data_IF_391902707333
#
_entry.id   IF_391902707333
#
_cell.length_a   1.000
_cell.length_b   1.000
_cell.length_c   1.000
_cell.angle_alpha   90.00
_cell.angle_beta   90.00
_cell.angle_gamma   90.00
#
_symmetry.space_group_name_H-M   'P 1'
#
loop_
_entity.id
_entity.type
_entity.pdbx_description
1 polymer ?
#
# COMPACT_ATOMS: atom_id res chain seq x y z
N UNK A 1 -13.15 -22.54 -60.19
CA UNK A 1 -12.29 -22.22 -59.04
C UNK A 1 -12.49 -20.34 -59.62
N UNK A 2 -12.63 -19.62 -59.02
CA UNK A 2 -12.48 -18.06 -58.88
C UNK A 2 -11.08 -17.72 -58.07
N UNK A 3 -9.88 -17.34 -59.16
CA UNK A 3 -9.15 -16.78 -58.11
C UNK A 3 -9.76 -15.23 -57.41
N UNK A 4 -9.29 -15.21 -56.26
CA UNK A 4 -9.83 -13.55 -55.57
C UNK A 4 -8.50 -12.59 -56.24
N UNK A 5 -8.83 -11.77 -56.64
CA UNK A 5 -7.97 -10.64 -56.88
C UNK A 5 -7.65 -9.76 -55.69
N UNK A 6 -6.69 -9.86 -55.09
CA UNK A 6 -6.11 -9.13 -53.65
C UNK A 6 -5.81 -8.23 -54.59
N UNK A 7 -6.57 -7.09 -54.40
CA UNK A 7 -6.04 -5.40 -54.92
C UNK A 7 -4.68 -5.10 -54.34
N UNK A 8 -3.41 -5.01 -54.84
CA UNK A 8 -2.20 -4.39 -54.66
C UNK A 8 -1.80 -3.09 -53.90
N UNK A 9 -1.84 -3.13 -52.78
CA UNK A 9 -1.88 -1.72 -52.03
C UNK A 9 -0.63 -0.65 -52.83
N UNK A 10 -0.67 0.19 -52.69
CA UNK A 10 -0.07 1.15 -53.97
C UNK A 10 0.84 1.70 -52.92
N UNK A 11 1.93 2.67 -53.25
CA UNK A 11 3.23 3.50 -51.92
C UNK A 11 2.85 4.38 -51.29
N UNK A 12 1.13 5.19 -51.66
CA UNK A 12 1.09 5.85 -51.21
C UNK A 12 0.20 5.31 -49.94
N UNK A 13 -0.68 3.90 -50.32
CA UNK A 13 -1.40 3.29 -49.45
C UNK A 13 -0.55 3.14 -48.04
N UNK A 14 0.32 2.92 -48.30
CA UNK A 14 1.79 2.69 -47.57
C UNK A 14 1.78 3.45 -46.32
N UNK A 15 1.83 4.97 -47.32
CA UNK A 15 2.41 5.87 -46.46
C UNK A 15 1.41 6.26 -45.64
N UNK A 16 0.05 6.38 -45.96
CA UNK A 16 -1.51 6.47 -44.82
C UNK A 16 -1.27 5.67 -43.80
N UNK A 17 -1.22 4.20 -44.12
CA UNK A 17 -1.08 3.54 -43.18
C UNK A 17 0.09 3.88 -42.09
N UNK A 18 1.07 3.73 -42.58
CA UNK A 18 2.40 4.72 -41.47
C UNK A 18 2.12 5.71 -40.66
N UNK A 19 1.45 6.53 -41.58
CA UNK A 19 1.05 8.05 -41.12
C UNK A 19 -0.22 8.27 -39.84
N UNK A 20 -1.05 7.33 -40.01
CA UNK A 20 -2.31 6.79 -39.39
C UNK A 20 -1.50 6.37 -37.52
N UNK A 21 -0.52 4.92 -38.25
CA UNK A 21 0.38 4.50 -37.10
C UNK A 21 1.13 5.31 -36.18
N UNK A 22 1.48 5.96 -36.61
CA UNK A 22 2.22 7.27 -36.43
C UNK A 22 1.69 8.48 -35.48
N UNK A 23 0.15 8.73 -36.35
CA UNK A 23 -0.49 9.85 -36.05
C UNK A 23 -1.38 8.63 -34.24
N UNK A 24 -1.60 7.72 -34.09
CA UNK A 24 -2.24 6.62 -32.97
C UNK A 24 -0.56 6.79 -32.18
N UNK A 25 0.39 6.05 -32.43
CA UNK A 25 1.45 6.26 -31.56
C UNK A 25 1.97 7.83 -30.89
N UNK A 26 1.74 9.14 -32.13
CA UNK A 26 2.07 10.17 -31.14
C UNK A 26 0.46 10.56 -30.22
N UNK A 27 -0.58 10.70 -30.61
CA UNK A 27 -1.82 10.80 -29.77
C UNK A 27 -1.29 9.60 -28.56
N UNK A 28 -1.10 8.63 -28.59
CA UNK A 28 -0.69 8.15 -27.23
C UNK A 28 0.39 7.99 -26.67
N UNK A 29 1.47 9.07 -27.29
CA UNK A 29 2.61 9.72 -26.81
C UNK A 29 1.97 11.15 -26.46
N UNK A 30 1.66 11.78 -26.47
CA UNK A 30 0.79 13.15 -26.14
C UNK A 30 0.02 13.00 -25.19
N UNK A 31 -0.76 11.63 -24.89
CA UNK A 31 -1.68 11.31 -23.76
C UNK A 31 -1.21 11.25 -22.71
N UNK A 32 0.03 10.78 -22.73
CA UNK A 32 1.12 10.36 -21.70
C UNK A 32 1.81 11.27 -21.32
N UNK A 33 1.95 12.89 -22.17
CA UNK A 33 3.18 13.99 -21.81
C UNK A 33 2.44 15.67 -22.07
N UNK A 34 0.95 15.20 -21.26
CA UNK A 34 0.23 16.48 -21.09
C UNK A 34 0.70 17.28 -19.97
N UNK A 35 1.96 17.40 -19.71
CA UNK A 35 1.93 17.80 -17.93
C UNK A 35 1.29 19.34 -17.77
N UNK A 36 0.10 18.89 -17.57
CA UNK A 36 -0.46 19.83 -17.19
C UNK A 36 -2.07 19.52 -16.34
N UNK A 37 -2.02 18.15 -15.86
CA UNK A 37 -2.79 17.77 -14.65
C UNK A 37 -2.22 16.57 -14.09
N UNK A 38 -1.58 16.90 -12.56
CA UNK A 38 -1.19 15.33 -11.75
C UNK A 38 -2.04 14.05 -11.43
N UNK A 39 -3.15 14.47 -12.58
CA UNK A 39 -3.97 13.10 -12.57
C UNK A 39 -3.02 11.88 -13.29
N UNK A 40 -2.79 10.92 -12.53
CA UNK A 40 -2.63 9.90 -12.61
C UNK A 40 -3.57 8.59 -12.54
N UNK A 41 -4.04 8.38 -13.80
CA UNK A 41 -5.00 6.72 -13.32
C UNK A 41 -4.43 5.65 -13.64
N UNK A 42 -4.56 4.44 -13.04
CA UNK A 42 -3.82 3.35 -13.74
C UNK A 42 -5.24 2.40 -13.50
N UNK A 43 -5.78 1.29 -13.70
CA UNK A 43 -6.86 0.36 -13.86
C UNK A 43 -6.22 -0.90 -13.73
N UNK A 44 -6.91 -2.07 -13.01
CA UNK A 44 -6.08 -3.40 -13.10
C UNK A 44 -7.65 -3.87 -12.93
N UNK A 45 -7.74 -5.36 -13.48
CA UNK A 45 -8.44 -6.49 -13.58
C UNK A 45 -7.56 -7.79 -12.81
N UNK A 46 -8.50 -8.90 -13.80
CA UNK A 46 -7.69 -10.33 -12.79
C UNK A 46 -6.73 -10.57 -13.74
N UNK A 47 -5.82 -10.10 -14.65
CA UNK A 47 -4.91 -10.25 -15.23
C UNK A 47 -3.79 -9.36 -15.00
N UNK A 48 -4.07 -8.61 -14.22
CA UNK A 48 -3.00 -7.52 -14.09
C UNK A 48 -2.82 -6.70 -12.61
N UNK A 49 -3.86 -7.65 -11.66
CA UNK A 49 -4.24 -7.24 -10.03
C UNK A 49 -3.10 -7.14 -9.21
N UNK A 50 -1.99 -8.10 -9.51
CA UNK A 50 -0.57 -8.26 -8.51
C UNK A 50 -0.03 -7.15 -8.90
N UNK A 51 -0.02 -5.95 -10.13
CA UNK A 51 0.50 -4.91 -9.89
C UNK A 51 -0.11 -3.20 -9.40
N UNK A 52 -0.91 -3.71 -8.29
CA UNK A 52 -1.63 -2.65 -7.79
C UNK A 52 -0.78 -1.89 -6.65
N UNK A 53 -0.36 -3.41 -6.22
CA UNK A 53 0.37 -3.27 -4.43
C UNK A 53 1.58 -2.40 -5.27
N UNK A 54 2.00 -2.65 -6.00
CA UNK A 54 3.67 -1.58 -6.76
C UNK A 54 3.36 -0.38 -6.99
N UNK A 55 2.28 -0.29 -8.11
CA UNK A 55 1.45 1.24 -8.34
C UNK A 55 1.43 1.99 -6.83
N UNK A 56 0.19 1.48 -6.33
CA UNK A 56 -0.13 2.32 -4.92
C UNK A 56 1.21 2.55 -4.45
N UNK A 57 1.92 1.53 -4.06
CA UNK A 57 3.08 1.97 -3.21
C UNK A 57 4.25 3.08 -3.30
N UNK A 58 4.36 3.36 -4.94
CA UNK A 58 4.54 4.24 -5.65
C UNK A 58 4.36 6.24 -5.04
N UNK A 59 3.13 5.91 -5.07
CA UNK A 59 2.51 6.30 -5.21
C UNK A 59 1.80 7.57 -3.64
N UNK A 60 1.94 6.39 -2.66
CA UNK A 60 1.77 6.47 -1.61
C UNK A 60 3.18 6.80 -0.79
N UNK A 61 4.61 6.53 -1.37
CA UNK A 61 5.82 7.27 -1.47
C UNK A 61 6.23 8.47 -1.42
N UNK A 62 5.68 8.87 -2.63
CA UNK A 62 5.44 10.63 -3.13
C UNK A 62 4.72 11.23 -2.35
N UNK A 63 3.98 10.88 -1.65
CA UNK A 63 2.94 11.22 -0.92
C UNK A 63 2.03 11.92 -0.78
N UNK A 64 0.88 10.72 -2.78
CA UNK A 64 -0.01 11.68 -2.89
C UNK A 64 -1.31 10.58 -1.84
N UNK A 65 -2.35 11.33 -1.91
CA UNK A 65 -3.75 11.17 -1.50
C UNK A 65 -4.27 10.15 -2.94
N UNK A 66 -4.46 8.56 -2.51
CA UNK A 66 -4.94 7.66 -3.63
C UNK A 66 -6.00 7.81 -4.03
N UNK A 67 -7.15 8.05 -4.40
CA UNK A 67 -8.57 7.51 -4.94
C UNK A 67 -8.73 6.27 -5.59
N UNK A 68 -9.71 5.40 -5.25
CA UNK A 68 -9.69 3.92 -6.33
C UNK A 68 -11.35 4.37 -6.09
N UNK A 69 -11.53 3.12 -7.68
CA UNK A 69 -12.89 2.78 -7.96
C UNK A 69 -12.72 1.41 -8.21
N UNK A 70 -13.32 0.49 -6.86
CA UNK A 70 -13.57 -0.81 -7.29
C UNK A 70 -14.85 -1.35 -7.55
N UNK A 71 -15.02 -2.08 -8.75
CA UNK A 71 -15.84 -2.43 -9.21
C UNK A 71 -15.90 -4.23 -9.17
N UNK A 72 -17.03 -5.14 -8.11
CA UNK A 72 -17.00 -5.95 -7.87
C UNK A 72 -18.12 -6.69 -7.43
N UNK A 73 -18.20 -7.69 -6.69
CA UNK A 73 -19.63 -7.98 -5.32
C UNK A 73 -19.17 -7.86 -4.22
N UNK A 74 -20.47 -7.48 -3.54
CA UNK A 74 -20.69 -7.87 -1.93
C UNK A 74 -20.33 -8.91 -1.58
N UNK A 75 -19.33 -9.37 -0.39
CA UNK A 75 -19.15 -10.59 -0.09
C UNK A 75 -20.58 -11.03 0.74
N UNK A 76 -21.35 -10.43 1.23
CA UNK A 76 -22.09 -10.90 2.27
C UNK A 76 -23.98 -10.97 0.88
N UNK A 77 -24.12 -10.56 0.28
CA UNK A 77 -25.00 -10.29 -0.88
C UNK A 77 -24.69 -11.37 -1.86
N UNK A 78 -23.50 -11.32 -2.41
CA UNK A 78 -23.37 -11.50 -3.65
C UNK A 78 -23.69 -10.29 -4.72
N UNK A 79 -24.07 -9.36 -4.46
CA UNK A 79 -24.58 -8.48 -5.80
C UNK A 79 -23.46 -7.73 -6.32
N UNK A 80 -23.68 -7.03 -7.05
CA UNK A 80 -22.60 -6.27 -8.02
C UNK A 80 -22.53 -5.13 -7.28
N UNK A 81 -21.32 -4.65 -7.14
CA UNK A 81 -21.04 -3.26 -6.52
C UNK A 81 -20.36 -2.44 -6.93
N UNK A 82 -20.57 -1.24 -6.99
CA UNK A 82 -18.94 -0.18 -7.14
C UNK A 82 -19.08 0.81 -6.07
N UNK A 83 -17.56 1.02 -5.60
CA UNK A 83 -17.09 1.79 -4.74
C UNK A 83 -16.28 2.83 -4.76
N UNK A 84 -16.26 3.64 -4.40
CA UNK A 84 -15.74 4.52 -4.73
C UNK A 84 -15.29 5.49 -3.13
N UNK A 85 -13.65 5.61 -3.45
CA UNK A 85 -12.64 5.85 -1.77
C UNK A 85 -11.33 6.37 -1.82
N UNK A 86 -11.04 6.71 -0.98
CA UNK A 86 -9.80 6.35 -0.89
C UNK A 86 -8.79 5.44 0.25
N UNK A 87 -7.78 5.06 -0.83
CA UNK A 87 -7.13 4.22 -0.13
C UNK A 87 -6.50 4.35 1.22
N UNK A 88 -7.34 3.62 2.33
CA UNK A 88 -6.51 3.97 3.40
C UNK A 88 -4.80 2.95 3.46
N UNK A 89 -5.53 1.61 3.01
CA UNK A 89 -3.93 0.77 3.30
C UNK A 89 -4.21 -0.11 1.87
N UNK A 90 -3.15 -0.94 1.88
CA UNK A 90 -2.99 -1.87 0.61
C UNK A 90 -1.45 -3.15 1.35
N UNK A 91 -2.09 -4.35 1.59
CA UNK A 91 -1.36 -5.32 1.87
C UNK A 91 0.05 -5.23 1.40
N UNK A 92 1.37 -5.13 1.79
CA UNK A 92 2.96 -5.18 1.05
C UNK A 92 2.86 -6.26 1.34
N UNK A 93 2.63 -7.35 0.11
CA UNK A 93 3.08 -8.96 0.22
C UNK A 93 3.46 -8.88 -1.19
N UNK A 94 3.90 -7.84 -1.78
CA UNK A 94 4.68 -8.16 -3.30
C UNK A 94 3.76 -8.15 -4.54
N UNK A 95 2.21 -8.11 -4.11
CA UNK A 95 1.67 -8.44 -5.07
C UNK A 95 1.02 -9.77 -4.97
N UNK A 96 0.85 -10.67 -4.22
CA UNK A 96 1.43 -12.40 -4.28
C UNK A 96 -0.28 -12.31 -3.55
N UNK A 97 -0.82 -11.27 -2.71
CA UNK A 97 -2.17 -11.45 -2.62
C UNK A 97 -2.69 -9.55 -2.23
N UNK A 98 -3.85 -9.42 -2.73
CA UNK A 98 -4.49 -8.14 -2.71
C UNK A 98 -5.77 -8.28 -1.63
N UNK A 99 -5.09 -7.26 -0.82
CA UNK A 99 -5.92 -6.48 0.27
C UNK A 99 -5.83 -5.21 0.43
N UNK A 100 -6.51 -4.54 0.24
CA UNK A 100 -7.36 -3.30 0.15
C UNK A 100 -8.26 -3.02 1.03
N UNK A 101 -8.05 -1.44 2.51
CA UNK A 101 -8.54 -0.99 2.77
C UNK A 101 -9.10 0.30 2.41
N UNK A 102 -10.21 0.57 1.91
CA UNK A 102 -11.21 1.82 1.33
C UNK A 102 -12.10 2.33 2.32
N UNK A 103 -11.46 3.65 2.49
CA UNK A 103 -12.50 4.65 2.93
C UNK A 103 -13.72 5.33 1.71
N UNK A 104 -14.71 4.57 2.17
CA UNK A 104 -15.88 5.44 1.21
C UNK A 104 -16.56 6.39 2.59
N UNK A 105 -16.81 7.67 1.97
CA UNK A 105 -17.71 8.18 2.87
C UNK A 105 -17.63 8.01 4.48
N UNK A 106 -16.70 7.96 5.18
CA UNK A 106 -16.39 7.94 6.69
C UNK A 106 -16.03 6.54 7.12
N UNK A 107 -17.10 5.11 6.27
CA UNK A 107 -17.01 4.18 6.75
C UNK A 107 -15.33 3.52 5.71
N UNK A 108 -14.39 2.37 6.67
CA UNK A 108 -13.70 1.27 5.78
C UNK A 108 -14.30 0.35 5.08
N UNK A 109 -14.01 -0.09 4.32
CA UNK A 109 -14.28 -1.62 3.60
C UNK A 109 -13.16 -2.30 3.20
N UNK A 110 -13.18 -3.49 3.41
CA UNK A 110 -11.58 -4.57 3.47
C UNK A 110 -12.10 -4.99 1.70
N UNK A 111 -11.58 -4.71 0.89
CA UNK A 111 -11.65 -5.32 -0.69
C UNK A 111 -10.55 -5.90 -1.03
N UNK A 112 -11.08 -7.32 -1.18
CA UNK A 112 -9.78 -8.04 -1.88
C UNK A 112 -9.91 -9.34 -2.80
N UNK A 113 -9.36 -10.31 -3.59
CA UNK A 113 -10.05 -11.73 -4.43
C UNK A 113 -10.16 -12.17 -3.11
N UNK A 114 -11.16 -13.12 -3.82
CA UNK A 114 -12.10 -14.10 -2.98
C UNK A 114 -10.86 -15.02 -2.49
N UNK A 115 -9.76 -15.62 -3.60
CA UNK A 115 -8.56 -16.72 -2.94
C UNK A 115 -7.79 -15.60 -2.23
N UNK A 116 -7.50 -15.02 -1.56
CA UNK A 116 -6.94 -14.12 -0.79
C UNK A 116 -7.39 -13.67 0.21
N UNK A 117 -8.59 -13.55 0.66
CA UNK A 117 -9.60 -13.30 1.68
C UNK A 117 -11.10 -13.62 1.20
N UNK A 118 -11.25 -14.79 1.98
CA UNK A 118 -12.31 -15.31 2.00
C UNK A 118 -13.37 -14.43 2.69
N UNK A 119 -13.31 -13.85 4.04
CA UNK A 119 -13.89 -12.63 4.34
C UNK A 119 -13.36 -11.43 3.77
N UNK A 120 -13.55 -10.98 2.85
CA UNK A 120 -13.75 -9.43 2.27
C UNK A 120 -15.06 -9.09 2.84
N UNK A 121 -15.38 -7.29 2.95
CA UNK A 121 -16.50 -7.01 2.49
C UNK A 121 -16.49 -6.91 1.18
N UNK A 122 -16.12 -7.11 -0.21
CA UNK A 122 -16.09 -6.55 -1.52
C UNK A 122 -14.93 -7.62 -2.20
N UNK A 123 -15.27 -8.03 -2.79
CA UNK A 123 -14.11 -9.10 -3.94
C UNK A 123 -14.54 -8.51 -5.12
N UNK A 124 -13.21 -7.96 -5.93
CA UNK A 124 -12.99 -6.90 -6.63
C UNK A 124 -13.06 -8.24 -8.18
N UNK A 125 -13.08 -7.31 -9.06
CA UNK A 125 -13.49 -7.94 -10.56
C UNK A 125 -12.52 -6.93 -10.91
N UNK A 126 -12.40 -5.58 -10.99
CA UNK A 126 -11.11 -4.72 -11.15
C UNK A 126 -11.32 -3.28 -10.19
N UNK A 127 -10.32 -2.68 -10.57
CA UNK A 127 -9.98 -1.34 -9.23
C UNK A 127 -9.09 -0.52 -10.15
N UNK A 128 -9.29 0.57 -9.81
CA UNK A 128 -8.95 1.85 -9.74
C UNK A 128 -7.88 2.47 -9.26
N UNK A 129 -6.73 2.38 -9.40
CA UNK A 129 -5.85 4.11 -8.75
C UNK A 129 -5.78 5.35 -9.38
N UNK A 130 -6.34 6.38 -8.59
CA UNK A 130 -6.25 7.71 -9.03
C UNK A 130 -5.80 8.56 -8.08
N UNK A 131 -5.07 9.71 -8.56
CA UNK A 131 -3.90 10.61 -8.08
C UNK A 131 -4.87 11.83 -8.88
N UNK A 132 -5.13 12.87 -8.43
CA UNK A 132 -4.98 14.34 -8.70
C UNK A 132 -4.38 15.30 -8.70
N UNK A 133 -2.89 14.70 -8.05
CA UNK A 133 -1.93 15.45 -7.49
C UNK A 133 -2.16 16.00 -6.37
N UNK A 134 -3.12 15.87 -5.07
CA UNK A 134 -3.51 15.88 -3.96
C UNK A 134 -2.12 15.44 -2.99
N UNK A 135 -1.56 15.80 -2.32
CA UNK A 135 -0.70 15.05 -1.45
C UNK A 135 -1.21 15.54 -0.06
N UNK A 136 -0.86 14.77 1.08
CA UNK A 136 -0.47 14.85 2.58
C UNK A 136 0.19 15.60 2.91
N UNK A 137 -0.46 17.09 3.91
CA UNK A 137 0.40 18.37 4.18
C UNK A 137 1.33 17.33 5.08
N UNK A 138 2.54 18.59 5.55
CA UNK A 138 3.57 18.05 6.06
C UNK A 138 4.14 16.80 6.24
N UNK A 139 3.69 16.32 5.27
CA UNK A 139 4.35 14.76 5.24
C UNK A 139 5.62 14.86 5.65
N UNK A 140 6.32 13.53 6.82
CA UNK A 140 7.76 13.87 7.01
C UNK A 140 8.01 12.06 7.45
N UNK A 141 8.64 11.82 6.85
CA UNK A 141 9.70 10.75 7.09
C UNK A 141 10.58 10.82 8.19
N UNK A 142 10.95 10.13 9.12
CA UNK A 142 12.08 10.09 10.02
C UNK A 142 12.51 8.34 9.95
N UNK A 143 14.08 8.34 9.45
CA UNK A 143 14.47 7.28 9.78
C UNK A 143 15.37 7.04 11.12
N UNK A 144 15.75 6.59 11.75
CA UNK A 144 16.02 6.40 13.50
C UNK A 144 17.20 4.57 13.34
N UNK A 145 18.16 4.60 13.86
CA UNK A 145 19.09 3.30 13.82
C UNK A 145 18.27 2.31 14.37
N UNK A 146 18.85 0.91 14.05
CA UNK A 146 18.36 -0.23 14.62
C UNK A 146 18.60 0.60 16.38
N UNK A 147 17.67 -0.47 16.82
CA UNK A 147 18.22 -0.75 18.38
C UNK A 147 17.55 -2.03 18.95
N UNK A 148 17.93 -2.27 20.19
CA UNK A 148 17.43 -3.48 20.89
C UNK A 148 16.22 -3.14 21.61
N UNK A 149 15.58 -4.12 21.63
CA UNK A 149 14.07 -4.02 22.12
C UNK A 149 13.73 -5.11 23.35
N UNK A 150 12.72 -4.86 23.94
CA UNK A 150 12.12 -5.91 25.31
C UNK A 150 10.73 -6.09 25.09
N UNK A 151 10.62 -5.16 23.87
CA UNK A 151 8.77 -5.15 23.77
C UNK A 151 8.32 -4.43 22.21
N UNK A 152 7.23 -4.02 22.38
CA UNK A 152 7.32 -3.35 20.59
C UNK A 152 6.62 -2.32 21.36
N UNK A 153 6.17 -1.63 22.38
CA UNK A 153 6.05 -0.61 22.46
C UNK A 153 7.05 0.54 22.96
N UNK A 154 8.15 -0.11 22.94
CA UNK A 154 9.44 0.61 22.58
C UNK A 154 9.97 1.67 21.79
N UNK A 155 8.89 0.73 20.63
CA UNK A 155 9.07 1.42 18.71
C UNK A 155 8.45 2.21 18.82
N UNK A 156 7.45 2.95 20.23
CA UNK A 156 6.36 4.02 19.96
C UNK A 156 6.45 5.16 21.12
N UNK A 157 7.20 4.42 22.26
CA UNK A 157 7.36 4.99 23.38
C UNK A 157 7.90 6.75 23.28
N UNK A 158 8.48 6.85 22.41
CA UNK A 158 9.17 8.58 22.29
C UNK A 158 8.06 8.99 21.36
N UNK A 159 7.31 8.96 20.52
CA UNK A 159 6.20 9.93 20.13
C UNK A 159 4.76 9.90 20.64
N UNK A 160 4.85 11.42 19.97
CA UNK A 160 3.63 11.96 20.77
C UNK A 160 2.15 11.26 20.95
N UNK A 161 0.98 10.97 21.71
CA UNK A 161 -0.42 10.69 21.64
C UNK A 161 -1.06 10.60 20.85
N UNK A 162 -0.74 12.22 20.17
CA UNK A 162 -1.33 12.86 19.06
C UNK A 162 -1.21 12.66 17.96
N UNK A 163 0.37 12.36 17.89
CA UNK A 163 0.65 12.47 16.45
C UNK A 163 0.18 11.19 15.10
N UNK A 164 -0.37 11.78 14.29
CA UNK A 164 -0.48 10.56 13.50
C UNK A 164 0.51 10.22 12.54
N UNK A 165 0.93 8.50 12.53
CA UNK A 165 2.23 8.33 12.63
C UNK A 165 1.78 6.52 11.69
N UNK A 166 2.35 6.22 10.87
CA UNK A 166 3.07 4.48 10.88
C UNK A 166 4.54 4.30 11.07
N UNK A 167 5.16 3.05 11.48
CA UNK A 167 5.98 2.65 11.55
C UNK A 167 6.14 1.49 11.19
N UNK A 168 7.16 1.81 9.43
CA UNK A 168 7.83 0.39 8.78
C UNK A 168 8.88 -0.21 9.45
N UNK A 169 9.77 -1.03 9.88
CA UNK A 169 10.41 -2.10 10.39
C UNK A 169 10.87 -3.64 10.15
N UNK A 170 11.76 -4.10 10.02
CA UNK A 170 11.82 -5.42 10.41
C UNK A 170 12.86 -6.06 11.79
N UNK A 171 12.22 -6.84 12.79
CA UNK A 171 12.20 -7.13 13.88
C UNK A 171 12.72 -8.47 14.13
N UNK A 172 14.62 -9.00 14.34
CA UNK A 172 14.95 -10.37 14.60
C UNK A 172 14.60 -10.89 16.04
N UNK A 173 14.02 -11.81 16.02
CA UNK A 173 13.49 -12.33 17.24
C UNK A 173 13.85 -13.60 17.67
N UNK A 174 13.73 -14.09 19.26
CA UNK A 174 15.07 -15.32 19.37
C UNK A 174 13.42 -16.37 20.04
N UNK A 175 12.69 -15.91 20.46
CA UNK A 175 11.35 -16.23 21.31
C UNK A 175 10.01 -16.57 20.91
N UNK A 176 9.50 -16.00 19.79
CA UNK A 176 8.07 -16.02 19.09
C UNK A 176 8.07 -17.40 18.51
N UNK A 177 6.63 -18.01 18.60
CA UNK A 177 6.30 -18.98 18.20
C UNK A 177 5.29 -18.65 17.33
N UNK A 178 5.12 -20.10 16.30
CA UNK A 178 3.77 -19.95 15.39
C UNK A 178 2.88 -19.67 15.93
N UNK A 179 2.23 -20.50 16.99
CA UNK A 179 0.81 -19.49 17.88
C UNK A 179 0.96 -18.25 18.31
N UNK A 180 2.04 -17.50 18.76
CA UNK A 180 1.84 -16.10 18.49
C UNK A 180 1.64 -14.94 17.53
N UNK A 181 2.27 -15.59 16.12
CA UNK A 181 2.26 -14.89 15.14
C UNK A 181 0.66 -15.41 14.84
N UNK A 182 0.34 -16.10 15.18
CA UNK A 182 -1.74 -16.60 14.31
C UNK A 182 -2.36 -15.86 15.58
N UNK A 183 -1.95 -16.03 17.04
CA UNK A 183 -3.05 -14.65 17.65
C UNK A 183 -2.72 -13.21 17.19
N UNK A 184 -1.58 -12.96 17.30
CA UNK A 184 -1.50 -11.75 16.43
C UNK A 184 -2.09 -11.28 15.31
N UNK A 185 -1.97 -12.55 13.84
CA UNK A 185 -2.77 -11.78 13.01
C UNK A 185 -4.02 -12.25 13.19
N UNK A 186 -4.67 -12.90 14.17
CA UNK A 186 -6.46 -12.91 14.71
C UNK A 186 -6.88 -11.56 14.48
N UNK A 187 -5.83 -10.69 15.62
CA UNK A 187 -6.54 -9.72 16.44
C UNK A 187 -6.39 -8.66 15.73
N UNK A 188 -4.97 -8.56 14.92
CA UNK A 188 -4.88 -7.27 14.43
C UNK A 188 -6.35 -7.12 13.15
N UNK A 189 -6.62 -8.39 12.31
CA UNK A 189 -7.64 -8.56 11.59
C UNK A 189 -8.82 -8.27 12.17
N UNK A 190 -9.06 -8.54 13.22
CA UNK A 190 -10.37 -8.62 14.13
C UNK A 190 -10.00 -7.00 14.93
N UNK A 191 -9.40 -6.25 14.82
CA UNK A 191 -9.08 -5.11 15.42
C UNK A 191 -9.77 -3.92 14.03
N UNK A 192 -9.09 -4.19 13.00
CA UNK A 192 -9.31 -2.76 11.89
C UNK A 192 -9.37 -3.87 10.92
N UNK A 193 -9.07 -5.28 10.46
CA UNK A 193 -8.78 -5.36 9.18
C UNK A 193 -7.35 -5.62 8.51
N UNK A 194 -6.19 -4.60 9.26
CA UNK A 194 -5.26 -4.38 8.92
C UNK A 194 -4.30 -5.50 9.38
N UNK A 195 -3.60 -6.56 8.82
CA UNK A 195 -2.21 -7.16 9.28
C UNK A 195 -0.94 -6.50 9.04
N UNK A 196 -0.95 -5.49 9.65
CA UNK A 196 0.44 -4.52 9.43
C UNK A 196 1.53 -4.98 10.06
N UNK A 197 1.25 -6.10 11.05
CA UNK A 197 2.55 -6.78 11.79
C UNK A 197 2.54 -8.31 11.51
N UNK A 198 3.74 -8.76 10.71
CA UNK A 198 3.38 -10.34 10.17
C UNK A 198 4.24 -10.62 11.30
N UNK A 199 4.40 -12.32 11.55
CA UNK A 199 5.73 -13.34 11.59
C UNK A 199 6.23 -13.71 10.14
N UNK A 200 7.36 -13.51 10.04
CA UNK A 200 8.14 -14.19 9.16
C UNK A 200 9.38 -14.97 9.56
N UNK A 201 9.52 -16.37 9.22
CA UNK A 201 10.65 -17.26 9.26
C UNK A 201 11.64 -17.52 8.22
N UNK A 202 12.26 -16.29 7.79
CA UNK A 202 13.17 -15.96 6.88
C UNK A 202 14.58 -16.69 7.07
N UNK A 203 14.91 -18.07 7.13
CA UNK A 203 15.63 -19.25 7.07
C UNK A 203 15.99 -19.63 8.65
N UNK A 204 16.86 -18.89 9.25
CA UNK A 204 16.97 -19.62 10.84
C UNK A 204 16.87 -18.68 11.92
N UNK A 205 16.13 -17.70 11.37
CA UNK A 205 15.96 -16.56 12.63
C UNK A 205 14.14 -16.42 12.50
N UNK A 206 13.49 -16.36 13.51
CA UNK A 206 12.59 -15.61 13.30
C UNK A 206 12.38 -13.96 13.40
N UNK A 207 11.53 -13.56 12.62
CA UNK A 207 11.34 -12.17 12.62
C UNK A 207 9.64 -11.69 12.66
N UNK A 208 9.55 -10.26 13.12
CA UNK A 208 8.14 -9.73 13.24
C UNK A 208 8.76 -8.77 12.08
N UNK A 209 7.66 -8.59 10.79
CA UNK A 209 7.77 -7.68 10.13
C UNK A 209 6.63 -6.43 10.34
N UNK A 210 6.87 -5.40 10.65
CA UNK A 210 6.55 -4.01 10.15
C UNK A 210 5.98 -3.48 9.37
N UNK A 211 5.12 -3.45 8.78
CA UNK A 211 4.59 -2.56 7.53
C UNK A 211 3.50 -1.61 7.74
N UNK A 212 3.93 -0.43 7.97
CA UNK A 212 3.05 0.79 8.17
C UNK A 212 2.03 0.47 9.24
N UNK A 213 2.16 -0.23 10.07
CA UNK A 213 1.50 0.22 11.57
C UNK A 213 2.01 1.53 12.52
N UNK A 214 0.22 1.36 12.94
CA UNK A 214 0.27 2.44 14.03
C UNK A 214 0.47 2.37 15.03
N UNK A 215 0.33 3.59 15.90
CA UNK A 215 0.50 2.79 17.46
C UNK A 215 -0.52 2.64 18.27
N UNK A 216 -1.79 2.22 17.64
CA UNK A 216 -2.71 1.20 18.12
C UNK A 216 -2.53 -0.13 17.89
N UNK A 217 -1.96 -0.16 16.82
CA UNK A 217 -1.67 -1.64 16.06
C UNK A 217 -0.72 -2.80 17.69
N UNK A 218 0.77 -1.33 17.24
CA UNK A 218 1.64 -1.73 17.83
C UNK A 218 1.46 -2.09 19.71
N UNK A 219 0.22 -1.14 20.21
CA UNK A 219 -0.12 -1.57 21.29
C UNK A 219 -0.66 -2.75 21.57
N UNK A 220 -1.40 -2.87 20.49
CA UNK A 220 -2.47 -4.49 20.89
C UNK A 220 -1.16 -5.53 20.09
N UNK A 221 -0.39 -5.40 19.42
CA UNK A 221 0.46 -6.72 19.37
C UNK A 221 1.09 -6.90 20.39
N UNK A 222 1.96 -5.70 20.93
CA UNK A 222 2.71 -5.75 22.22
C UNK A 222 1.42 -6.72 23.42
N UNK A 223 0.56 -6.17 23.55
CA UNK A 223 -0.48 -7.40 24.67
C UNK A 223 -0.64 -8.46 24.37
N UNK A 224 -0.31 -8.81 23.29
CA UNK A 224 -0.36 -10.54 22.77
C UNK A 224 1.10 -10.68 22.91
N UNK A 225 2.31 -10.19 22.47
CA UNK A 225 3.90 -10.87 22.07
C UNK A 225 4.12 -10.66 23.70
N UNK A 226 3.94 -9.32 24.50
CA UNK A 226 4.39 -9.42 25.58
C UNK A 226 5.80 -9.02 25.26
N UNK A 227 6.78 -9.37 26.48
CA UNK A 227 8.27 -9.33 26.10
C UNK A 227 9.08 -10.55 25.55
N UNK A 228 9.95 -9.77 25.12
CA UNK A 228 10.73 -10.56 23.94
C UNK A 228 12.00 -9.99 23.97
N UNK A 229 13.44 -10.51 23.49
CA UNK A 229 14.18 -10.31 23.17
C UNK A 229 14.22 -10.01 21.65
N UNK A 230 14.02 -8.51 20.94
CA UNK A 230 14.49 -8.04 19.32
C UNK A 230 15.66 -6.88 19.16
N UNK A 231 16.29 -7.03 18.48
CA UNK A 231 16.92 -6.62 17.50
C UNK A 231 16.28 -5.65 16.18
N UNK A 232 15.97 -4.55 15.92
CA UNK A 232 15.56 -4.08 14.88
C UNK A 232 16.21 -3.82 13.48
N UNK A 233 15.74 -3.69 12.55
CA UNK A 233 16.65 -2.78 11.41
C UNK A 233 16.13 -1.42 11.88
N UNK A 234 16.29 -0.24 10.81
CA UNK A 234 16.04 1.10 10.48
C UNK A 234 15.02 0.95 10.96
N UNK A 235 14.43 1.78 11.92
CA UNK A 235 13.49 2.11 11.71
C UNK A 235 12.46 3.67 10.85
N UNK A 236 11.81 3.37 10.21
CA UNK A 236 10.85 4.51 9.67
C UNK A 236 9.56 5.13 9.66
N UNK A 237 9.42 6.06 10.26
CA UNK A 237 8.42 6.92 11.45
C UNK A 237 7.80 7.95 10.05
N UNK A 238 6.53 7.42 9.56
CA UNK A 238 6.15 8.25 8.30
C UNK A 238 5.34 9.67 9.02
N UNK A 239 5.02 10.28 9.82
CA UNK A 239 4.40 11.13 10.75
C UNK A 239 3.83 12.16 9.61
N UNK A 240 2.52 11.91 9.65
CA UNK A 240 1.36 12.73 8.54
C UNK A 240 0.71 14.35 9.33
N UNK A 241 1.15 15.29 8.65
CA UNK A 241 1.05 16.54 9.23
C UNK A 241 1.53 16.82 10.42
N UNK A 242 2.81 16.45 10.08
CA UNK A 242 3.83 16.70 10.93
C UNK A 242 4.35 18.37 11.35
N UNK A 243 4.23 18.20 12.67
CA UNK A 243 4.21 19.49 13.93
C UNK A 243 5.78 19.55 13.71
N UNK A 244 6.52 21.00 13.92
CA UNK A 244 8.04 21.24 14.51
C UNK A 244 8.03 20.38 15.80
N UNK A 245 6.73 20.36 16.75
CA UNK A 245 6.61 20.06 17.89
C UNK A 245 7.23 17.97 18.02
N UNK A 246 6.26 17.19 17.12
CA UNK A 246 6.40 16.59 16.75
C UNK A 246 7.98 16.07 16.34
N UNK A 247 8.62 16.55 15.51
CA UNK A 247 9.71 16.46 14.84
C UNK A 247 10.50 16.83 16.11
N UNK A 248 10.85 17.34 16.89
CA UNK A 248 11.50 17.68 17.96
C UNK A 248 11.19 16.65 19.09
N UNK A 249 10.03 16.43 19.64
CA UNK A 249 10.16 15.09 20.13
C UNK A 249 10.49 13.95 19.53
N UNK A 250 10.38 13.45 18.24
CA UNK A 250 10.80 12.48 18.09
C UNK A 250 12.63 12.29 18.08
N UNK A 251 13.26 13.42 17.63
CA UNK A 251 14.31 13.76 17.98
C UNK A 251 15.67 13.85 18.86
N UNK A 252 14.51 13.76 20.14
CA UNK A 252 15.10 14.03 21.52
C UNK A 252 15.10 12.93 21.92
N UNK A 253 14.19 11.51 21.44
CA UNK A 253 13.69 10.57 21.74
C UNK A 253 14.82 9.52 21.22
N UNK A 254 14.70 9.38 20.18
CA UNK A 254 15.14 8.67 18.87
C UNK A 254 16.69 8.97 18.26
N UNK A 255 17.72 8.39 17.98
CA UNK A 255 18.87 8.04 17.00
C UNK A 255 18.64 8.51 15.93
N UNK A 256 18.09 9.86 15.32
CA UNK A 256 17.71 9.68 14.27
C UNK A 256 18.82 9.91 12.80
N UNK A 257 18.75 9.46 11.95
CA UNK A 257 19.88 9.45 10.76
C UNK A 257 19.30 9.92 9.65
N UNK A 258 18.15 10.44 9.66
CA UNK A 258 17.60 11.24 8.27
C UNK A 258 16.11 11.52 8.14
N UNK A 259 16.03 12.51 7.66
CA UNK A 259 14.70 13.11 7.59
C UNK A 259 14.25 13.36 6.40
N UNK A 260 13.63 13.66 6.22
CA UNK A 260 12.87 13.82 4.49
C UNK A 260 11.43 14.11 4.47
N UNK A 261 11.43 15.38 3.87
CA UNK A 261 9.83 16.55 3.84
C UNK A 261 9.14 16.09 2.30
N UNK A 262 7.47 16.21 2.33
CA UNK A 262 7.01 15.44 0.94
C UNK A 262 6.43 17.19 0.42
#
# INVERSE_FOLDING_TARGET
MKKGILNKLTIVDYIIIIAVICAVVFAFIHITTDDSNDTKTSSYDSSTMNKIVENYLKLYLEGNVVETTVSGYNASTGKAVELHGNISWIDDDKGSNVKVLINSNGKEYLAGLYKDIPNADIYIDSISLETNGKKFNNLTEVTVKPENITSLNELISGIGNTTNYEITTAIAVDELTTINYQDLTNSLYSHDKRISIKGSNAGIYNQLIITRATGDEINLADGILGNFNGATSPITIRIYDCSEQDLKTIENNYNVTNIKTF
#
